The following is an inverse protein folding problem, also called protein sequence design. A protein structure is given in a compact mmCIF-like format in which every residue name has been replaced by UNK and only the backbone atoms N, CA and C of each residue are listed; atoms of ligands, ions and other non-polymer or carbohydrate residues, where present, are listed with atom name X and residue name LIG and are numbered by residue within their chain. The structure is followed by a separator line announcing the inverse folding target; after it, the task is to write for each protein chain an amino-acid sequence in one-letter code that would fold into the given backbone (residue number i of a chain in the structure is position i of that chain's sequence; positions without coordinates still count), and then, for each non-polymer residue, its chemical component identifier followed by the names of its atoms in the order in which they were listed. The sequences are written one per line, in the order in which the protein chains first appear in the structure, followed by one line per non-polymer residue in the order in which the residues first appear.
data_IF_627353597731
#
_entry.id   IF_627353597731
#
_cell.length_a   1.000
_cell.length_b   1.000
_cell.length_c   1.000
_cell.angle_alpha   90.00
_cell.angle_beta   90.00
_cell.angle_gamma   90.00
#
_symmetry.space_group_name_H-M   'P 1'
#
loop_
_entity.id
_entity.type
_entity.pdbx_description
1 polymer ?
#
# COMPACT_ATOMS: atom_id res chain seq x y z
N UNK A 1 7.91 -28.67 12.31
CA UNK A 1 8.31 -28.24 10.62
C UNK A 1 6.74 -28.13 10.84
N UNK A 2 6.28 -26.71 10.17
CA UNK A 2 5.62 -26.26 9.44
C UNK A 2 4.77 -24.81 9.96
N UNK A 3 5.28 -24.36 9.43
CA UNK A 3 5.00 -22.56 9.39
C UNK A 3 3.86 -22.39 8.12
N UNK A 4 2.88 -22.49 8.98
CA UNK A 4 1.74 -21.45 7.30
C UNK A 4 1.55 -20.38 7.30
N UNK A 5 1.99 -20.36 6.05
CA UNK A 5 1.74 -18.85 5.12
C UNK A 5 -0.02 -17.73 5.57
N UNK A 6 0.34 -17.08 6.53
CA UNK A 6 -0.88 -16.25 6.56
C UNK A 6 -0.99 -15.53 5.31
N UNK A 7 -1.63 -15.91 4.61
CA UNK A 7 -2.75 -14.98 3.14
C UNK A 7 -3.08 -13.51 4.08
N UNK A 8 -2.25 -12.57 4.02
CA UNK A 8 -2.82 -11.44 4.68
C UNK A 8 -3.85 -11.33 3.26
N UNK A 9 -5.44 -11.64 3.41
CA UNK A 9 -6.60 -11.20 2.97
C UNK A 9 -6.68 -9.60 3.20
N UNK A 10 -6.76 -8.84 2.49
CA UNK A 10 -7.15 -7.06 2.03
C UNK A 10 -8.53 -7.27 2.24
N UNK A 11 -9.22 -7.79 3.88
CA UNK A 11 -10.74 -7.16 3.56
C UNK A 11 -10.98 -6.02 3.70
N UNK A 12 -11.89 -5.91 2.37
CA UNK A 12 -12.38 -4.05 2.19
C UNK A 12 -13.65 -4.17 3.21
N UNK A 13 -13.39 -3.32 4.31
CA UNK A 13 -14.92 -3.25 5.15
C UNK A 13 -15.72 -2.20 4.55
N UNK A 14 -16.92 -2.69 3.73
CA UNK A 14 -17.87 -1.84 3.75
C UNK A 14 -18.97 -1.95 4.23
N UNK A 15 -19.64 -1.10 5.73
CA UNK A 15 -20.33 -1.24 6.52
C UNK A 15 -21.71 -0.75 5.54
N UNK A 16 -22.57 -2.12 5.01
CA UNK A 16 -23.98 -1.63 4.52
C UNK A 16 -24.62 -2.06 5.48
N UNK A 17 -25.71 -0.81 5.99
CA UNK A 17 -26.47 -0.65 6.63
C UNK A 17 -27.71 -0.99 5.47
N UNK A 18 -28.25 -2.56 6.28
CA UNK A 18 -29.77 -2.96 5.25
C UNK A 18 -30.86 -2.16 5.40
N UNK A 19 -30.98 -0.98 4.40
CA UNK A 19 -31.71 -0.69 3.84
C UNK A 19 -32.74 -0.94 2.51
N UNK A 20 -34.15 -1.70 2.63
CA UNK A 20 -34.47 -2.62 1.47
C UNK A 20 -34.88 -1.08 0.04
N UNK A 21 -34.84 -1.36 -0.62
CA UNK A 21 -35.25 -0.82 -1.67
C UNK A 21 -34.36 -1.76 -3.05
N UNK A 22 -35.00 -2.63 -3.65
CA UNK A 22 -35.68 -3.01 -4.99
C UNK A 22 -34.90 -2.40 -6.44
N UNK A 23 -33.70 -1.99 -6.46
CA UNK A 23 -33.15 -1.54 -7.85
C UNK A 23 -31.62 -2.13 -8.27
N UNK A 24 -31.88 -3.86 -8.27
CA UNK A 24 -30.45 -4.67 -9.07
C UNK A 24 -30.60 -4.82 -9.99
N UNK A 25 -29.58 -4.26 -10.84
CA UNK A 25 -29.10 -4.44 -12.17
C UNK A 25 -28.63 -3.91 -13.23
N UNK A 26 -27.77 -2.94 -12.38
CA UNK A 26 -26.80 -1.57 -13.80
C UNK A 26 -25.58 -0.92 -12.95
N UNK A 27 -25.33 -2.02 -11.56
CA UNK A 27 -23.68 -1.58 -11.04
C UNK A 27 -23.62 -3.06 -10.43
N UNK A 28 -22.20 -2.58 -11.56
CA UNK A 28 -21.49 -4.46 -11.29
C UNK A 28 -20.46 -5.15 -12.63
N UNK A 29 -20.61 -3.88 -14.05
CA UNK A 29 -19.34 -4.54 -14.75
C UNK A 29 -18.25 -2.88 -14.90
N UNK A 30 -18.11 -2.12 -13.86
CA UNK A 30 -17.66 -1.29 -14.18
C UNK A 30 -15.94 -1.19 -13.34
N UNK A 31 -15.97 -1.91 -12.61
CA UNK A 31 -14.80 -2.47 -11.67
C UNK A 31 -13.65 -3.59 -12.39
N UNK A 32 -14.15 -4.75 -12.91
CA UNK A 32 -13.25 -5.62 -13.34
C UNK A 32 -12.61 -5.48 -14.35
N UNK A 33 -12.85 -4.55 -15.25
CA UNK A 33 -12.06 -3.79 -16.87
C UNK A 33 -10.69 -2.88 -16.44
N UNK A 34 -11.14 -2.38 -15.60
CA UNK A 34 -10.27 -1.30 -15.16
C UNK A 34 -8.92 -2.07 -14.45
N UNK A 35 -9.03 -2.99 -13.33
CA UNK A 35 -8.09 -3.57 -12.66
C UNK A 35 -7.41 -4.12 -13.42
N UNK A 36 -7.75 -4.77 -15.00
CA UNK A 36 -6.77 -5.57 -15.63
C UNK A 36 -6.24 -4.63 -16.67
N UNK A 37 -6.34 -3.49 -16.99
CA UNK A 37 -5.38 -2.33 -17.92
C UNK A 37 -4.38 -2.23 -16.61
N UNK A 38 -4.82 -1.21 -15.41
CA UNK A 38 -3.66 -1.42 -14.47
C UNK A 38 -2.52 -2.06 -14.20
N UNK A 39 -3.26 -3.28 -14.05
CA UNK A 39 -2.31 -4.24 -13.43
C UNK A 39 -1.30 -5.22 -14.98
N UNK A 40 -1.62 -4.73 -16.41
CA UNK A 40 -0.84 -5.00 -17.83
C UNK A 40 0.24 -3.70 -17.22
N UNK A 41 -0.34 -3.08 -17.13
CA UNK A 41 0.71 -1.57 -17.42
C UNK A 41 1.65 -1.69 -15.98
N UNK A 42 0.96 -2.14 -14.61
CA UNK A 42 1.98 -2.13 -13.67
C UNK A 42 3.14 -3.38 -13.88
N UNK A 43 2.63 -4.13 -14.46
CA UNK A 43 3.64 -5.45 -14.78
C UNK A 43 4.41 -4.93 -16.17
N UNK A 44 4.14 -4.39 -16.90
CA UNK A 44 5.16 -3.86 -18.18
C UNK A 44 6.35 -2.79 -17.31
N UNK A 45 5.75 -1.80 -16.44
CA UNK A 45 6.79 -1.31 -16.13
C UNK A 45 7.55 -1.64 -14.56
N UNK A 46 6.75 -2.26 -13.77
CA UNK A 46 7.79 -3.29 -12.95
C UNK A 46 7.38 -4.51 -12.95
N UNK A 47 8.36 -5.48 -13.76
CA UNK A 47 8.13 -6.80 -13.83
C UNK A 47 8.49 -7.52 -12.79
N UNK A 48 9.45 -7.16 -11.85
CA UNK A 48 9.67 -7.11 -10.62
C UNK A 48 8.43 -6.68 -9.64
N UNK A 49 7.66 -7.34 -9.16
CA UNK A 49 6.83 -7.62 -8.11
C UNK A 49 7.04 -6.52 -6.75
N UNK A 50 7.73 -5.54 -7.32
CA UNK A 50 8.21 -4.91 -5.82
C UNK A 50 7.26 -4.71 -4.33
N UNK A 51 5.99 -4.48 -4.75
CA UNK A 51 4.82 -4.47 -3.70
C UNK A 51 4.54 -5.61 -2.94
N UNK A 52 5.26 -7.29 -3.46
CA UNK A 52 4.90 -8.34 -2.83
C UNK A 52 6.52 -8.38 -1.88
N UNK A 53 7.60 -7.83 -2.29
CA UNK A 53 8.90 -7.66 -1.41
C UNK A 53 8.34 -6.82 -0.39
N UNK A 54 7.37 -5.37 -0.61
CA UNK A 54 7.70 -4.14 0.31
C UNK A 54 6.12 -4.99 1.24
N UNK A 55 5.60 -5.54 0.60
CA UNK A 55 4.14 -6.07 1.73
C UNK A 55 4.82 -7.23 2.54
N UNK A 56 6.03 -7.83 2.06
CA UNK A 56 6.74 -9.08 2.84
C UNK A 56 7.38 -8.48 4.06
N UNK A 57 8.15 -7.39 3.81
CA UNK A 57 9.16 -6.69 4.95
C UNK A 57 8.28 -5.65 5.49
N UNK A 58 6.83 -5.48 5.46
CA UNK A 58 6.10 -5.22 6.39
C UNK A 58 5.84 -5.49 6.79
N UNK A 59 5.09 -7.14 6.52
CA UNK A 59 4.61 -8.25 7.55
C UNK A 59 5.52 -8.45 8.25
N UNK A 60 6.67 -8.25 8.44
CA UNK A 60 7.73 -8.99 9.40
C UNK A 60 8.28 -7.86 10.26
N UNK A 61 7.97 -6.54 10.08
CA UNK A 61 8.66 -5.21 10.15
C UNK A 61 7.99 -5.26 11.78
N UNK A 62 8.72 -4.85 13.02
CA UNK A 62 8.07 -4.74 14.25
C UNK A 62 7.15 -3.64 14.57
N UNK A 63 6.28 -3.66 15.07
CA UNK A 63 5.56 -2.69 15.20
C UNK A 63 6.43 -1.18 15.72
N UNK A 64 5.97 -0.42 15.44
CA UNK A 64 6.65 1.19 15.69
C UNK A 64 7.80 1.44 15.19
N UNK A 65 8.48 0.36 14.68
CA UNK A 65 9.68 0.93 13.92
C UNK A 65 9.28 1.76 12.65
N UNK A 66 9.93 3.08 12.14
CA UNK A 66 9.45 4.07 11.02
C UNK A 66 9.30 5.05 11.75
N UNK A 67 8.11 5.08 12.79
CA UNK A 67 7.22 5.95 13.45
C UNK A 67 8.05 7.40 13.78
N UNK A 68 9.61 6.77 14.09
CA UNK A 68 10.42 8.04 14.38
C UNK A 68 10.47 8.99 13.30
N UNK A 69 10.39 8.69 12.03
CA UNK A 69 10.58 9.59 10.47
C UNK A 69 9.70 10.34 10.73
N UNK A 70 8.45 9.79 10.93
CA UNK A 70 6.91 10.16 10.77
C UNK A 70 7.15 11.57 11.87
N UNK A 71 8.02 11.43 13.11
CA UNK A 71 8.13 12.67 14.10
C UNK A 71 8.98 13.84 13.42
N UNK A 72 9.94 13.39 12.19
CA UNK A 72 11.06 14.98 12.00
C UNK A 72 10.39 15.40 11.43
N UNK A 73 10.99 16.78 11.23
CA UNK A 73 10.48 18.46 10.60
C UNK A 73 10.36 17.77 9.44
N UNK A 74 11.71 17.70 8.87
CA UNK A 74 11.24 17.42 7.28
C UNK A 74 10.25 16.84 6.81
N UNK A 75 10.02 15.47 7.48
CA UNK A 75 8.63 14.68 7.13
C UNK A 75 7.17 15.70 7.26
N UNK A 76 6.85 16.41 8.53
CA UNK A 76 6.15 17.29 8.79
C UNK A 76 5.90 18.53 7.82
N UNK A 77 7.17 19.16 7.47
CA UNK A 77 7.04 20.34 6.50
C UNK A 77 6.78 19.57 5.56
N UNK A 78 7.35 18.37 4.71
CA UNK A 78 6.61 17.84 3.16
C UNK A 78 5.65 17.63 3.55
N UNK A 79 4.92 16.97 4.22
CA UNK A 79 3.44 16.34 4.24
C UNK A 79 2.69 17.64 4.58
N UNK A 80 2.63 18.83 5.14
CA UNK A 80 2.33 20.00 5.53
C UNK A 80 2.17 20.88 4.20
N UNK A 81 2.75 20.41 2.86
CA UNK A 81 2.58 21.67 2.26
C UNK A 81 3.49 22.76 1.86
N UNK A 82 5.13 22.38 2.38
CA UNK A 82 6.00 22.95 2.54
C UNK A 82 6.51 22.92 0.75
N UNK A 83 7.32 24.04 0.80
CA UNK A 83 7.73 24.88 -0.66
C UNK A 83 8.41 23.21 -1.63
N UNK A 84 8.88 22.09 -0.96
CA UNK A 84 8.96 20.95 -1.27
C UNK A 84 8.42 19.75 -1.76
N UNK A 85 7.96 19.30 -2.85
CA UNK A 85 6.95 18.37 -3.45
C UNK A 85 7.47 17.51 -3.05
N UNK A 86 8.91 16.82 -3.11
CA UNK A 86 9.49 16.09 -2.38
C UNK A 86 10.43 15.97 -1.53
N UNK A 87 10.09 14.42 -0.87
CA UNK A 87 11.02 14.09 0.30
C UNK A 87 11.80 13.21 0.05
N UNK A 88 12.98 13.61 -0.37
CA UNK A 88 13.62 12.26 -0.39
C UNK A 88 14.59 11.85 0.87
N UNK A 89 15.10 10.74 0.93
CA UNK A 89 15.23 9.83 1.82
C UNK A 89 16.72 8.78 1.43
N UNK A 90 17.80 9.73 1.63
CA UNK A 90 19.07 9.68 1.20
C UNK A 90 19.79 8.38 2.59
N UNK A 91 20.78 7.53 2.32
CA UNK A 91 21.13 6.21 2.51
C UNK A 91 21.82 5.25 1.76
N UNK A 92 22.96 4.98 2.46
CA UNK A 92 23.88 3.54 1.57
C UNK A 92 22.93 2.62 1.40
N UNK A 93 23.31 2.18 0.44
CA UNK A 93 22.83 0.49 -0.37
C UNK A 93 22.32 -0.64 0.71
N UNK A 94 21.86 -1.13 1.34
CA UNK A 94 21.67 -1.66 2.47
C UNK A 94 21.60 -0.90 3.63
N UNK A 95 21.00 0.22 3.80
CA UNK A 95 20.65 0.81 4.96
C UNK A 95 19.23 0.74 5.84
N UNK A 96 18.07 -0.47 5.00
CA UNK A 96 17.16 -0.59 5.33
C UNK A 96 16.25 0.51 4.98
N UNK A 97 16.24 1.23 4.19
CA UNK A 97 15.29 2.38 3.10
C UNK A 97 14.29 1.70 3.67
N UNK A 98 14.04 0.00 2.77
CA UNK A 98 12.48 -0.40 2.26
C UNK A 98 12.21 -1.31 4.00
N UNK A 99 13.06 -1.01 4.71
CA UNK A 99 12.22 -1.58 6.24
C UNK A 99 11.76 -0.65 7.07
N UNK A 100 12.33 0.49 6.68
CA UNK A 100 11.82 1.40 7.36
C UNK A 100 10.36 2.22 6.99
N UNK A 101 10.56 2.40 5.46
CA UNK A 101 8.77 2.24 4.41
C UNK A 101 7.90 1.00 4.74
#
# INVERSE_FOLDING_TARGET
MSQNPNHYSFSHSNNILNTTNSNNTTINNYHTAKDDEQSKILSWISPLESWRRHSDIASIRAEGVGNWVLQTREFQAWRGGGNDAILFCRGAPGAGKTFIW
#
